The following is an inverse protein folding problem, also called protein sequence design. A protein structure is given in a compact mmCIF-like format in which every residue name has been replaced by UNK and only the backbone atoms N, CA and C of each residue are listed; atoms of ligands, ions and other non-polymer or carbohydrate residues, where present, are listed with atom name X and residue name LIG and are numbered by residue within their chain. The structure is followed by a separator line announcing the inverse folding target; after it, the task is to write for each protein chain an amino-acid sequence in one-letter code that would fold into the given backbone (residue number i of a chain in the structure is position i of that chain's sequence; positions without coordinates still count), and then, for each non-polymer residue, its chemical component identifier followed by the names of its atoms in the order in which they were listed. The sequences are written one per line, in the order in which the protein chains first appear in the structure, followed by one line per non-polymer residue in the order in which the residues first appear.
data_IF_013179250295
#
_entry.id   IF_013179250295
#
_cell.length_a   1.000
_cell.length_b   1.000
_cell.length_c   1.000
_cell.angle_alpha   90.00
_cell.angle_beta   90.00
_cell.angle_gamma   90.00
#
_symmetry.space_group_name_H-M   'P 1'
#
loop_
_entity.id
_entity.type
_entity.pdbx_description
1 polymer ?
#
# COMPACT_ATOMS: atom_id res chain seq x y z
N UNK A 1 20.65 -14.62 -3.59
CA UNK A 1 19.31 -14.38 -2.65
C UNK A 1 19.54 -13.14 -2.06
N UNK A 2 18.41 -12.33 -1.72
CA UNK A 2 18.48 -11.31 -1.08
C UNK A 2 17.03 -11.65 0.04
N UNK A 3 17.57 -11.00 0.99
CA UNK A 3 16.34 -10.88 2.05
C UNK A 3 15.31 -10.09 1.92
N UNK A 4 14.24 -10.61 2.24
CA UNK A 4 13.11 -10.01 2.26
C UNK A 4 12.69 -8.85 3.10
N UNK A 5 13.29 -7.33 2.83
CA UNK A 5 13.89 -6.12 3.60
C UNK A 5 12.08 -5.44 4.13
N UNK A 6 11.46 -5.47 2.83
CA UNK A 6 10.15 -4.50 3.05
C UNK A 6 8.98 -5.90 2.96
N UNK A 7 8.36 -5.91 3.89
CA UNK A 7 7.22 -6.85 4.36
C UNK A 7 6.20 -6.89 3.16
N UNK A 8 6.87 -8.10 2.63
CA UNK A 8 5.74 -8.69 1.54
C UNK A 8 4.90 -9.85 1.91
N UNK A 9 4.03 -10.56 1.35
CA UNK A 9 3.25 -11.55 1.49
C UNK A 9 2.68 -12.45 0.12
N UNK A 10 2.99 -13.92 0.22
CA UNK A 10 2.56 -14.56 -0.95
C UNK A 10 0.68 -14.73 -0.14
N UNK A 11 0.25 -15.09 -1.15
CA UNK A 11 -1.12 -15.01 -1.14
C UNK A 11 -1.56 -16.69 -1.62
N UNK A 12 -2.73 -17.27 -0.91
CA UNK A 12 -2.78 -18.56 -1.08
C UNK A 12 -4.35 -18.73 -1.33
N UNK A 13 -5.11 -19.00 -2.26
CA UNK A 13 -6.66 -20.16 -2.27
C UNK A 13 -6.97 -21.01 -2.28
N UNK A 14 -7.19 -21.91 -1.28
CA UNK A 14 -8.13 -23.36 -0.96
C UNK A 14 -9.51 -22.87 -1.03
N UNK A 15 -9.53 -24.22 -1.96
CA UNK A 15 -11.35 -24.00 -1.99
C UNK A 15 -11.27 -25.40 -1.29
N UNK A 16 -12.36 -25.69 -0.45
CA UNK A 16 -12.56 -26.91 0.40
C UNK A 16 -14.05 -26.53 0.04
N UNK A 17 -15.03 -28.06 -0.03
CA UNK A 17 -16.44 -28.17 0.14
C UNK A 17 -16.90 -28.80 1.70
N UNK A 18 -17.78 -27.62 1.79
CA UNK A 18 -18.44 -28.34 3.31
C UNK A 18 -19.19 -29.02 3.44
N UNK A 19 -19.51 -29.98 4.78
CA UNK A 19 -20.65 -31.65 4.49
C UNK A 19 -21.56 -31.16 3.70
N UNK A 20 -22.45 -29.74 3.95
CA UNK A 20 -23.88 -29.22 2.96
C UNK A 20 -23.19 -29.16 1.95
N UNK A 21 -22.36 -29.36 1.28
CA UNK A 21 -21.78 -29.39 -0.45
C UNK A 21 -21.85 -27.96 -0.59
N UNK A 22 -21.38 -26.99 -0.23
CA UNK A 22 -20.95 -25.62 -0.09
C UNK A 22 -19.60 -25.35 -0.51
N UNK A 23 -18.92 -24.85 -1.68
CA UNK A 23 -17.77 -24.59 -2.12
C UNK A 23 -17.67 -23.06 -1.20
N UNK A 24 -16.64 -23.64 -0.05
CA UNK A 24 -15.99 -22.33 0.71
C UNK A 24 -14.06 -21.83 0.45
N UNK A 25 -13.75 -20.76 0.18
CA UNK A 25 -12.36 -20.46 -0.03
C UNK A 25 -12.11 -19.71 1.11
N UNK A 26 -10.97 -20.25 1.33
CA UNK A 26 -10.00 -19.83 2.38
C UNK A 26 -8.57 -19.24 1.74
N UNK A 27 -8.46 -18.05 1.99
CA UNK A 27 -7.27 -17.36 1.53
C UNK A 27 -6.48 -17.29 2.88
N UNK A 28 -5.08 -17.69 2.60
CA UNK A 28 -4.06 -18.08 3.44
C UNK A 28 -2.67 -16.90 2.73
N UNK A 29 -1.93 -16.71 4.09
CA UNK A 29 -1.01 -16.03 3.37
C UNK A 29 0.43 -15.90 4.28
N UNK A 30 1.58 -16.15 3.67
CA UNK A 30 2.90 -16.17 4.67
C UNK A 30 4.10 -15.10 4.25
N UNK A 31 4.40 -14.57 5.32
CA UNK A 31 5.45 -13.85 4.66
C UNK A 31 7.02 -14.21 3.69
N UNK A 32 7.04 -13.49 2.61
CA UNK A 32 8.30 -13.24 1.64
C UNK A 32 9.07 -13.25 2.84
N UNK A 33 10.52 -14.18 2.72
CA UNK A 33 11.40 -14.45 3.80
C UNK A 33 12.61 -13.83 3.17
N UNK A 34 12.93 -14.29 1.38
CA UNK A 34 13.67 -13.84 0.33
C UNK A 34 13.43 -13.78 -0.96
N UNK A 35 14.50 -13.12 -1.53
CA UNK A 35 14.02 -13.11 -2.96
C UNK A 35 15.15 -13.77 -3.78
N UNK A 36 14.93 -14.45 -4.82
CA UNK A 36 15.51 -15.19 -5.77
C UNK A 36 16.63 -14.19 -6.35
N UNK A 37 17.52 -13.93 -7.04
CA UNK A 37 17.97 -12.95 -8.06
C UNK A 37 17.11 -12.57 -9.23
N UNK A 38 16.22 -13.58 -9.47
CA UNK A 38 15.40 -13.24 -10.81
C UNK A 38 14.07 -12.55 -10.45
N UNK A 39 13.73 -12.76 -9.11
CA UNK A 39 12.62 -11.83 -8.42
C UNK A 39 11.42 -12.85 -8.25
N UNK A 40 12.10 -14.02 -7.73
CA UNK A 40 11.52 -15.56 -7.48
C UNK A 40 11.02 -15.04 -5.81
N UNK A 41 9.91 -15.21 -5.30
CA UNK A 41 9.65 -14.79 -4.27
C UNK A 41 9.69 -15.94 -3.43
N UNK A 42 10.45 -16.25 -2.35
CA UNK A 42 10.56 -17.42 -0.92
C UNK A 42 9.93 -17.25 0.17
N UNK A 43 9.23 -18.28 0.55
CA UNK A 43 8.73 -18.58 2.15
C UNK A 43 8.83 -19.67 2.84
N UNK A 44 9.11 -19.27 3.89
CA UNK A 44 9.61 -20.38 4.76
C UNK A 44 8.24 -21.48 4.91
N UNK A 45 8.81 -22.67 4.93
CA UNK A 45 8.29 -24.01 4.74
C UNK A 45 9.14 -25.20 5.63
N UNK A 46 8.35 -26.03 6.16
CA UNK A 46 9.23 -27.09 7.58
C UNK A 46 10.54 -27.64 6.32
N UNK A 47 10.52 -27.58 5.16
CA UNK A 47 11.83 -28.24 4.61
C UNK A 47 12.74 -26.81 3.95
N UNK A 48 12.77 -26.04 4.34
CA UNK A 48 13.67 -24.67 3.77
C UNK A 48 12.66 -23.82 3.55
N UNK A 49 13.45 -23.15 2.78
CA UNK A 49 13.07 -21.78 2.01
C UNK A 49 12.64 -22.32 0.62
N UNK A 50 11.44 -22.46 0.16
CA UNK A 50 10.66 -22.84 -0.87
C UNK A 50 9.94 -21.87 -2.15
N UNK A 51 10.26 -21.62 -3.16
CA UNK A 51 9.35 -20.72 -4.02
C UNK A 51 8.15 -20.77 -4.01
N UNK A 52 7.43 -19.50 -3.91
CA UNK A 52 6.39 -19.58 -2.84
C UNK A 52 5.01 -20.44 -4.13
N UNK A 53 4.93 -20.04 -5.32
CA UNK A 53 4.49 -20.74 -6.63
C UNK A 53 4.92 -22.32 -6.46
N UNK A 54 5.53 -22.86 -5.72
CA UNK A 54 6.01 -24.56 -5.56
C UNK A 54 4.29 -24.71 -4.27
N UNK A 55 4.03 -24.06 -3.85
CA UNK A 55 3.45 -23.86 -2.55
C UNK A 55 1.34 -24.01 -3.31
N UNK A 56 1.10 -25.32 -2.97
CA UNK A 56 -0.25 -25.61 -3.77
C UNK A 56 -1.29 -24.33 -3.33
N UNK A 57 -2.50 -23.65 -4.22
CA UNK A 57 -3.18 -22.27 -4.36
C UNK A 57 -2.47 -21.23 -4.69
N UNK A 58 -1.45 -21.16 -4.88
CA UNK A 58 -0.59 -19.66 -5.11
C UNK A 58 -1.41 -19.18 -5.88
N UNK A 59 -1.46 -17.59 -5.28
CA UNK A 59 -2.08 -16.91 -6.17
C UNK A 59 -1.62 -15.48 -6.92
N UNK A 60 -1.08 -14.38 -5.76
CA UNK A 60 -0.06 -13.83 -5.96
C UNK A 60 0.95 -13.28 -4.99
N UNK A 61 1.74 -12.06 -5.17
CA UNK A 61 2.32 -11.18 -4.15
C UNK A 61 1.69 -10.27 -3.67
N UNK A 62 2.01 -9.52 -2.55
CA UNK A 62 1.76 -8.47 -2.23
C UNK A 62 2.34 -8.11 -1.22
N UNK A 63 2.80 -6.53 -1.53
CA UNK A 63 3.49 -5.67 -0.14
C UNK A 63 2.33 -5.88 0.62
N UNK A 64 3.09 -5.68 2.10
CA UNK A 64 2.06 -5.15 3.22
C UNK A 64 1.92 -4.09 3.35
N UNK A 65 0.82 -3.09 3.67
CA UNK A 65 1.37 -1.89 3.72
C UNK A 65 1.84 -1.51 4.78
N UNK A 66 3.03 -0.69 5.00
CA UNK A 66 4.07 -0.44 6.31
C UNK A 66 2.69 -0.03 7.19
N UNK A 67 2.73 0.02 8.81
CA UNK A 67 1.81 0.33 9.34
C UNK A 67 2.31 1.73 9.85
N UNK A 68 1.20 2.56 9.57
CA UNK A 68 1.22 3.82 10.57
C UNK A 68 2.11 4.26 11.50
N UNK A 69 2.94 4.64 11.89
CA UNK A 69 3.33 5.03 13.40
C UNK A 69 3.34 6.23 13.73
N UNK A 70 2.94 7.41 12.84
CA UNK A 70 2.44 8.70 13.34
C UNK A 70 1.41 9.44 12.68
N UNK A 71 0.70 10.54 13.18
CA UNK A 71 0.18 11.45 12.70
C UNK A 71 0.71 12.57 12.68
N UNK A 72 0.96 13.71 11.83
CA UNK A 72 1.59 15.04 11.83
C UNK A 72 0.49 15.90 11.02
N UNK A 73 0.41 16.94 12.04
CA UNK A 73 -0.69 17.92 11.65
C UNK A 73 0.04 18.43 10.12
N UNK A 74 -1.29 18.98 8.79
CA UNK A 74 -0.71 19.83 8.12
C UNK A 74 -0.18 21.46 7.92
N UNK A 75 -0.47 21.21 9.12
CA UNK A 75 -0.17 22.92 9.39
C UNK A 75 -0.01 24.21 8.11
N UNK A 76 -1.43 24.14 7.81
CA UNK A 76 -0.99 25.43 6.51
C UNK A 76 -0.35 24.48 5.00
N UNK A 77 -0.32 23.53 4.77
CA UNK A 77 0.35 22.77 3.14
C UNK A 77 -1.23 22.76 2.96
N UNK A 78 -1.18 22.25 1.48
CA UNK A 78 -2.09 22.44 0.75
C UNK A 78 -1.97 21.70 -0.53
N UNK A 79 -2.92 20.94 -1.52
CA UNK A 79 -3.01 20.46 -2.27
C UNK A 79 -3.63 21.38 -3.58
N UNK A 80 -3.07 20.84 -4.69
CA UNK A 80 -3.57 21.54 -5.94
C UNK A 80 -3.72 20.93 -7.00
N UNK A 81 -4.69 20.53 -7.39
CA UNK A 81 -4.87 18.94 -9.19
C UNK A 81 -4.53 20.29 -9.85
N UNK A 82 -3.67 19.60 -10.79
CA UNK A 82 -2.70 20.05 -11.98
C UNK A 82 -3.53 19.56 -13.26
N UNK A 83 -4.11 18.56 -13.15
CA UNK A 83 -5.15 17.64 -14.13
C UNK A 83 -6.46 17.27 -13.82
N UNK A 84 -7.28 17.10 -14.38
CA UNK A 84 -8.34 16.26 -14.39
C UNK A 84 -9.67 17.19 -14.19
N UNK A 85 -10.58 16.78 -13.68
CA UNK A 85 -11.65 17.40 -13.33
C UNK A 85 -11.94 18.91 -12.36
N UNK A 86 -11.26 18.27 -11.66
CA UNK A 86 -10.15 19.33 -9.89
C UNK A 86 -9.45 20.03 -10.81
N UNK A 87 -9.16 20.16 -11.88
CA UNK A 87 -7.56 21.08 -12.20
C UNK A 87 -8.09 22.52 -11.92
N UNK A 88 -6.81 23.08 -11.10
CA UNK A 88 -7.14 24.24 -10.64
C UNK A 88 -7.24 24.65 -9.19
N UNK A 89 -8.24 23.64 -8.39
CA UNK A 89 -8.90 23.64 -7.62
C UNK A 89 -7.35 23.03 -6.41
N UNK A 90 -7.54 23.87 -5.19
CA UNK A 90 -6.86 23.49 -4.34
C UNK A 90 -7.48 23.56 -2.80
N UNK A 91 -7.01 22.25 -2.22
CA UNK A 91 -7.63 22.34 -0.84
C UNK A 91 -6.46 22.05 0.21
N UNK A 92 -6.43 22.61 1.26
CA UNK A 92 -6.02 22.11 3.06
C UNK A 92 -6.03 20.80 3.11
N UNK A 93 -4.48 20.32 2.86
CA UNK A 93 -4.17 19.08 3.55
C UNK A 93 -4.61 19.54 5.46
N UNK A 94 -5.03 18.04 5.62
CA UNK A 94 -5.64 17.99 7.20
C UNK A 94 -4.49 17.67 8.05
N UNK A 95 -3.89 16.61 7.58
CA UNK A 95 -2.53 15.82 7.89
C UNK A 95 -1.14 15.39 6.95
N UNK A 96 -0.58 14.40 7.80
CA UNK A 96 0.53 13.55 7.39
C UNK A 96 0.38 12.35 7.80
N UNK A 97 0.63 11.36 7.56
CA UNK A 97 0.55 9.47 7.88
C UNK A 97 1.82 9.72 7.61
N UNK A 98 2.67 9.29 8.85
CA UNK A 98 3.67 8.52 8.75
C UNK A 98 4.39 7.10 8.25
N UNK A 99 4.78 6.30 7.69
CA UNK A 99 4.93 4.47 8.27
C UNK A 99 5.86 4.34 8.67
N UNK A 100 6.06 3.08 8.56
CA UNK A 100 7.11 2.60 9.64
C UNK A 100 8.31 2.35 8.36
N UNK A 101 8.18 2.45 7.33
CA UNK A 101 9.44 2.56 6.26
C UNK A 101 9.73 3.69 6.05
N UNK A 102 9.11 5.06 6.83
CA UNK A 102 9.66 6.27 6.53
C UNK A 102 8.95 7.40 5.08
N UNK A 103 8.01 6.21 4.96
CA UNK A 103 7.21 6.92 3.52
C UNK A 103 6.04 7.94 4.51
N UNK A 104 5.89 9.09 4.13
CA UNK A 104 4.81 9.82 4.24
C UNK A 104 3.34 9.93 3.01
N UNK A 105 1.97 10.36 3.75
CA UNK A 105 1.08 10.32 2.86
C UNK A 105 0.30 11.35 3.37
N UNK A 106 -0.07 12.63 2.38
CA UNK A 106 -1.02 13.51 2.80
C UNK A 106 -2.35 12.83 2.86
N UNK A 107 -2.99 13.55 3.83
CA UNK A 107 -4.49 13.15 4.52
C UNK A 107 -5.39 14.79 3.43
N UNK A 108 -6.76 14.05 3.34
CA UNK A 108 -7.76 15.27 2.46
C UNK A 108 -8.92 15.01 3.29
N UNK A 109 -9.84 15.74 2.62
CA UNK A 109 -11.28 15.51 3.58
C UNK A 109 -12.06 14.39 1.82
N UNK A 110 -12.74 14.02 2.48
CA UNK A 110 -13.46 14.16 1.31
C UNK A 110 -14.63 14.86 1.21
N UNK A 111 -15.52 15.12 0.22
CA UNK A 111 -16.67 15.46 -0.16
C UNK A 111 -17.50 15.40 0.69
N UNK A 112 -17.65 13.98 1.72
CA UNK A 112 -18.52 13.69 2.81
C UNK A 112 -18.16 13.92 4.33
N UNK A 113 -16.76 14.18 4.21
CA UNK A 113 -16.16 15.20 5.77
C UNK A 113 -15.19 13.67 6.27
N UNK A 114 -14.95 13.02 5.57
CA UNK A 114 -14.11 11.40 5.91
C UNK A 114 -12.51 12.16 5.54
N UNK A 115 -11.86 11.95 6.61
CA UNK A 115 -10.20 11.91 6.43
C UNK A 115 -10.08 10.68 5.47
N UNK A 116 -9.36 10.78 4.60
CA UNK A 116 -9.11 10.15 3.13
C UNK A 116 -7.22 10.08 2.99
N UNK A 117 -6.77 9.19 2.64
CA UNK A 117 -5.28 9.79 1.98
C UNK A 117 -5.64 9.77 0.70
N UNK A 118 -4.99 11.02 0.19
CA UNK A 118 -4.86 12.11 -0.80
C UNK A 118 -4.83 10.63 -1.94
N UNK A 119 -5.07 10.18 -3.02
CA UNK A 119 -4.97 9.32 -3.82
C UNK A 119 -4.45 9.85 -4.91
N UNK A 120 -2.71 9.72 -4.60
CA UNK A 120 -1.98 10.13 -5.87
C UNK A 120 -1.82 8.71 -6.48
N UNK A 121 -2.46 8.77 -7.37
CA UNK A 121 -2.59 7.56 -8.81
C UNK A 121 -1.19 8.04 -9.13
N UNK A 122 -0.20 7.65 -9.47
CA UNK A 122 1.49 7.67 -9.77
C UNK A 122 1.56 7.95 -11.38
N UNK A 123 0.45 9.15 -11.95
CA UNK A 123 0.35 10.25 -12.84
C UNK A 123 1.67 11.58 -12.17
N UNK A 124 2.72 11.12 -12.53
CA UNK A 124 3.63 11.90 -12.06
C UNK A 124 3.20 13.74 -12.74
N UNK A 125 2.61 14.49 -11.98
CA UNK A 125 2.28 15.48 -12.27
C UNK A 125 0.53 16.07 -12.40
N UNK A 126 -0.02 15.06 -11.94
CA UNK A 126 -1.29 15.35 -11.83
C UNK A 126 -1.50 16.30 -10.37
N UNK A 127 -0.84 16.58 -9.42
CA UNK A 127 -1.34 17.21 -8.44
C UNK A 127 0.04 18.08 -8.46
N UNK A 128 -0.02 19.42 -7.30
CA UNK A 128 1.05 19.41 -6.55
C UNK A 128 0.92 19.68 -5.10
N UNK A 129 1.61 19.21 -4.33
CA UNK A 129 1.42 19.99 -2.71
C UNK A 129 2.58 20.77 -2.73
N UNK A 130 1.91 21.77 -1.98
CA UNK A 130 2.92 23.28 -1.63
C UNK A 130 2.31 24.20 0.15
N UNK A 131 3.10 24.57 0.44
CA UNK A 131 2.72 26.01 1.40
C UNK A 131 3.18 27.11 0.98
N UNK A 132 1.57 27.99 1.34
CA UNK A 132 1.25 29.01 1.00
C UNK A 132 2.57 30.36 1.22
N UNK A 133 3.21 30.06 2.16
CA UNK A 133 4.49 31.32 2.81
C UNK A 133 5.29 30.58 1.79
N UNK A 134 5.38 29.77 1.01
CA UNK A 134 6.90 29.21 -0.21
C UNK A 134 6.42 29.79 -1.31
N UNK A 135 5.54 30.75 -1.67
CA UNK A 135 5.09 31.47 -2.52
C UNK A 135 5.18 32.55 -3.12
N UNK A 136 5.69 33.65 -1.69
CA UNK A 136 6.22 34.89 -2.07
C UNK A 136 7.22 35.72 -2.00
N UNK A 137 8.11 34.59 -2.82
CA UNK A 137 9.58 35.00 -3.03
C UNK A 137 9.76 35.80 -4.67
#
# INVERSE_FOLDING_TARGET
MIPAVHPYRAMYKHEHTSADGKTHTTILDQPVSAWGEDGTPFVASQNGLVPAWDIPGFSYVTGVPSPTVSLLPADGWRIQYLDGPNKGRSEPLVGWKAKADGTVEPLILSGEGSVVEAYIELDDGAYRIYHPSTEES
#
